data_IF_315053926306
#
_entry.id   IF_315053926306
#
_cell.length_a   1.000
_cell.length_b   1.000
_cell.length_c   1.000
_cell.angle_alpha   90.00
_cell.angle_beta   90.00
_cell.angle_gamma   90.00
#
_symmetry.space_group_name_H-M   'P 1'
#
loop_
_entity.id
_entity.type
_entity.pdbx_description
1 polymer ?
#
# COMPACT_ATOMS: atom_id res chain seq x y z
N UNK A 1 16.26 -16.18 21.51
CA UNK A 1 15.41 -15.35 21.49
C UNK A 1 14.40 -15.02 22.75
N UNK A 2 14.94 -14.28 23.14
CA UNK A 2 14.19 -14.19 25.18
C UNK A 2 12.63 -13.49 24.19
N UNK A 3 11.83 -14.51 24.37
CA UNK A 3 10.27 -13.49 24.42
C UNK A 3 10.02 -13.32 25.87
N UNK A 4 8.77 -12.05 25.53
CA UNK A 4 8.16 -11.45 26.84
C UNK A 4 6.56 -11.93 27.00
N UNK A 5 6.44 -12.87 27.70
CA UNK A 5 4.80 -13.24 27.21
C UNK A 5 4.10 -12.13 28.31
N UNK A 6 4.80 -11.26 28.91
CA UNK A 6 4.02 -9.91 29.98
C UNK A 6 3.61 -8.85 28.88
N UNK A 7 4.48 -9.05 27.40
CA UNK A 7 3.90 -7.47 26.54
C UNK A 7 2.88 -7.49 26.17
N UNK A 8 1.66 -9.17 26.32
CA UNK A 8 0.75 -9.12 25.65
C UNK A 8 -0.62 -7.76 25.75
N UNK A 9 -0.88 -7.09 25.16
CA UNK A 9 -1.86 -5.94 25.01
C UNK A 9 -0.93 -5.10 25.06
N UNK A 10 0.24 -4.33 24.88
CA UNK A 10 1.30 -3.10 24.70
C UNK A 10 0.59 -2.56 23.56
N UNK A 11 0.62 -1.82 23.10
CA UNK A 11 0.13 -0.72 22.18
C UNK A 11 1.63 0.20 21.67
N UNK A 12 1.73 0.55 20.13
CA UNK A 12 2.47 1.51 19.87
C UNK A 12 1.93 2.85 19.78
N UNK A 13 2.46 3.98 19.62
CA UNK A 13 2.22 5.36 19.52
C UNK A 13 1.35 4.99 18.38
N UNK A 14 0.58 6.05 17.98
CA UNK A 14 -0.05 6.48 17.06
C UNK A 14 1.08 7.39 16.00
N UNK A 15 0.81 6.84 15.00
CA UNK A 15 1.97 7.68 13.27
C UNK A 15 1.14 7.95 12.58
N UNK A 16 1.10 9.43 12.04
CA UNK A 16 0.68 9.72 10.83
C UNK A 16 1.75 9.54 9.51
N UNK A 17 0.53 9.09 8.56
CA UNK A 17 1.39 8.25 7.02
C UNK A 17 0.55 9.06 6.10
N UNK A 18 1.27 9.18 4.68
CA UNK A 18 0.63 10.09 3.75
C UNK A 18 0.81 9.47 2.61
N UNK A 19 0.89 9.13 1.63
CA UNK A 19 0.79 8.60 0.59
C UNK A 19 0.52 9.31 -0.76
N UNK A 20 0.61 9.14 -1.71
CA UNK A 20 0.11 9.61 -3.03
C UNK A 20 -0.26 8.95 -4.31
N UNK A 21 -0.53 9.15 -5.36
CA UNK A 21 -0.06 8.04 -6.57
C UNK A 21 0.56 7.32 -6.98
N UNK A 22 1.87 8.43 -6.76
CA UNK A 22 3.32 7.37 -7.25
C UNK A 22 3.22 6.08 -6.15
N UNK A 23 3.18 6.29 -4.93
CA UNK A 23 3.21 4.99 -4.11
C UNK A 23 2.34 4.11 -4.00
N UNK A 24 1.25 4.20 -4.93
CA UNK A 24 0.01 3.38 -5.08
C UNK A 24 0.48 2.69 -6.51
N UNK A 25 1.20 3.51 -7.01
CA UNK A 25 1.59 2.84 -8.70
C UNK A 25 2.62 1.99 -8.55
N UNK A 26 3.85 2.62 -7.36
CA UNK A 26 5.20 1.30 -7.28
C UNK A 26 4.71 0.45 -6.71
N UNK A 27 4.06 -0.16 -5.61
CA UNK A 27 3.29 -0.92 -5.09
C UNK A 27 2.60 -1.79 -6.08
N UNK A 28 2.08 -1.74 -7.14
CA UNK A 28 0.84 -2.57 -7.96
C UNK A 28 1.89 -3.06 -9.04
N UNK A 29 3.02 -2.48 -9.41
CA UNK A 29 3.78 -2.84 -10.36
C UNK A 29 5.05 -3.80 -9.45
N UNK A 30 5.07 -3.63 -8.21
CA UNK A 30 5.79 -4.16 -7.19
C UNK A 30 5.44 -5.57 -7.03
N UNK A 31 3.81 -5.74 -6.73
CA UNK A 31 3.24 -7.12 -6.73
C UNK A 31 2.86 -7.79 -8.41
N UNK A 32 3.53 -7.01 -9.50
CA UNK A 32 2.78 -7.89 -10.40
C UNK A 32 2.09 -7.40 -11.52
N UNK A 33 1.65 -5.92 -11.48
CA UNK A 33 0.67 -5.55 -12.29
C UNK A 33 1.27 -4.88 -13.35
N UNK A 34 0.62 -5.13 -14.31
CA UNK A 34 0.90 -4.77 -15.90
C UNK A 34 0.71 -3.44 -16.32
N UNK A 35 1.05 -3.97 -17.81
CA UNK A 35 0.34 -2.79 -18.75
C UNK A 35 -0.87 -2.68 -19.50
N UNK A 36 -1.88 -4.40 -18.95
CA UNK A 36 -3.13 -4.48 -19.05
C UNK A 36 -4.20 -4.08 -18.15
N UNK A 37 -3.79 -3.79 -16.44
CA UNK A 37 -4.13 -3.14 -15.40
C UNK A 37 -3.73 -1.62 -15.53
N UNK A 38 -4.31 -0.92 -16.25
CA UNK A 38 -4.00 0.41 -16.39
C UNK A 38 -4.62 1.48 -15.31
N UNK A 39 -5.70 0.68 -14.67
CA UNK A 39 -6.67 1.05 -13.36
C UNK A 39 -5.67 1.29 -12.25
N UNK A 40 -4.78 0.18 -12.08
CA UNK A 40 -3.38 0.56 -11.30
C UNK A 40 -2.30 0.68 -11.38
N UNK A 41 -2.03 0.72 -12.15
CA UNK A 41 -0.69 0.52 -13.06
C UNK A 41 -0.37 2.32 -13.92
N UNK A 42 -1.32 3.23 -13.55
CA UNK A 42 -0.74 4.47 -14.36
C UNK A 42 -2.12 5.48 -13.62
N UNK A 43 -1.88 6.88 -14.04
CA UNK A 43 -3.08 7.92 -12.81
C UNK A 43 -3.46 8.85 -14.03
N UNK A 44 -3.19 8.73 -15.33
CA UNK A 44 -3.36 9.62 -16.14
C UNK A 44 -3.74 8.97 -18.16
N UNK A 45 -4.21 7.99 -17.74
CA UNK A 45 -4.80 7.37 -18.96
C UNK A 45 -6.32 7.94 -19.13
N UNK A 46 -6.33 8.20 -20.23
CA UNK A 46 -7.85 8.67 -20.71
C UNK A 46 -8.83 7.85 -20.50
N UNK A 47 -9.89 8.03 -20.11
CA UNK A 47 -10.84 7.66 -19.48
C UNK A 47 -10.85 6.15 -18.29
N UNK A 48 -10.04 6.28 -17.97
CA UNK A 48 -9.28 5.39 -16.32
C UNK A 48 -9.30 6.48 -15.27
N UNK A 49 -10.21 5.77 -14.35
CA UNK A 49 -9.81 6.23 -12.98
C UNK A 49 -8.94 5.05 -12.50
N UNK A 50 -7.64 5.92 -11.86
CA UNK A 50 -6.77 4.98 -10.95
C UNK A 50 -7.59 4.67 -9.47
N UNK A 51 -6.94 3.07 -9.26
CA UNK A 51 -7.65 2.64 -8.44
C UNK A 51 -6.59 1.93 -7.58
N UNK A 52 -6.42 1.25 -6.46
CA UNK A 52 -5.40 0.90 -5.41
C UNK A 52 -6.01 -0.79 -5.04
N UNK A 53 -4.44 -0.95 -5.10
CA UNK A 53 -5.40 -2.51 -4.66
C UNK A 53 -5.31 -2.38 -2.78
N UNK A 54 -6.14 -3.38 -2.65
CA UNK A 54 -6.82 -3.69 -1.56
C UNK A 54 -5.75 -4.15 -0.11
N UNK A 55 -4.71 -4.60 -0.34
CA UNK A 55 -3.51 -4.94 0.13
C UNK A 55 -2.27 -3.94 0.25
N UNK A 56 -2.58 -2.53 -0.28
CA UNK A 56 -1.29 -1.25 0.03
C UNK A 56 -1.57 -1.45 1.36
N UNK A 57 -2.58 -1.01 2.08
CA UNK A 57 -2.08 -1.13 3.77
C UNK A 57 -1.29 -1.19 4.33
N UNK A 58 -1.02 -2.63 3.84
CA UNK A 58 0.20 -3.58 4.73
C UNK A 58 1.60 -2.93 4.86
N UNK A 59 1.58 -1.81 3.63
CA UNK A 59 3.33 -1.12 3.86
C UNK A 59 3.11 0.24 4.04
N UNK A 60 1.83 0.97 4.25
CA UNK A 60 1.79 2.21 4.74
C UNK A 60 2.18 2.07 6.09
#
# INVERSE_FOLDING_TARGET
MPLDPSAVGTKGDPVDLSWDSKDCLLYAVGIGAGADELAFTTENTADVVQQVFPTFPVVL
#
